data_IF_473940538890
#
_entry.id   IF_473940538890
#
_cell.length_a   1.000
_cell.length_b   1.000
_cell.length_c   1.000
_cell.angle_alpha   90.00
_cell.angle_beta   90.00
_cell.angle_gamma   90.00
#
_symmetry.space_group_name_H-M   'P 1'
#
loop_
_entity.id
_entity.type
_entity.pdbx_description
1 polymer ?
#
# COMPACT_ATOMS: atom_id res chain seq x y z
N UNK A 1 5.48 16.04 4.54
CA UNK A 1 6.84 16.22 3.56
C UNK A 1 6.85 17.16 3.12
N UNK A 2 5.69 18.35 2.70
CA UNK A 2 6.12 19.93 2.44
C UNK A 2 6.65 21.04 3.43
N UNK A 3 5.92 20.24 4.84
CA UNK A 3 6.91 21.08 5.80
C UNK A 3 8.38 20.54 6.12
N UNK A 4 9.16 19.67 5.94
CA UNK A 4 9.79 19.12 5.50
C UNK A 4 10.93 19.39 4.43
N UNK A 5 10.67 19.29 3.35
CA UNK A 5 11.19 20.54 2.20
C UNK A 5 11.96 21.80 2.31
N UNK A 6 10.68 22.45 3.66
CA UNK A 6 10.76 23.53 3.88
C UNK A 6 11.60 23.88 5.09
N UNK A 7 12.26 23.03 5.71
CA UNK A 7 13.14 22.43 6.46
C UNK A 7 12.92 22.11 8.09
N UNK A 8 11.66 22.01 8.01
CA UNK A 8 11.01 21.11 9.71
C UNK A 8 11.30 19.72 9.72
N UNK A 9 11.45 19.63 10.39
CA UNK A 9 11.24 18.61 10.98
C UNK A 9 9.59 17.14 10.79
N UNK A 10 10.23 16.35 10.45
CA UNK A 10 9.16 14.84 9.70
C UNK A 10 8.53 14.67 10.77
N UNK A 11 9.42 13.90 12.45
CA UNK A 11 8.51 13.28 13.15
C UNK A 11 7.58 14.29 13.99
N UNK A 12 7.93 15.58 14.02
CA UNK A 12 7.21 16.76 15.01
C UNK A 12 5.77 17.17 14.05
N UNK A 13 5.21 16.55 12.57
CA UNK A 13 4.19 16.67 11.88
C UNK A 13 3.07 15.41 12.62
N UNK A 14 1.83 16.63 12.45
CA UNK A 14 0.59 16.18 13.43
C UNK A 14 -0.57 16.36 12.15
N UNK A 15 -1.47 15.83 11.25
CA UNK A 15 -2.81 16.17 10.72
C UNK A 15 -3.67 16.85 11.12
N UNK A 16 -3.58 16.67 12.41
CA UNK A 16 -4.82 17.39 13.57
C UNK A 16 -3.70 17.55 14.96
N UNK A 17 -2.98 18.66 14.93
CA UNK A 17 -2.32 19.18 16.09
C UNK A 17 -2.83 19.33 17.30
N UNK A 18 -4.19 20.06 17.63
CA UNK A 18 -4.54 20.41 18.81
C UNK A 18 -4.83 19.39 19.34
N UNK A 19 -5.18 18.02 18.53
CA UNK A 19 -5.36 16.75 19.56
C UNK A 19 -4.18 15.70 19.34
N UNK A 20 -2.83 16.22 19.05
CA UNK A 20 -1.96 15.84 18.50
C UNK A 20 -2.21 14.02 18.16
N UNK A 21 -3.08 14.25 16.90
CA UNK A 21 -3.80 13.01 16.41
C UNK A 21 -3.21 12.52 15.00
N UNK A 22 -2.80 11.57 14.21
CA UNK A 22 -2.31 11.15 12.99
C UNK A 22 -0.86 11.79 12.79
N UNK A 23 0.19 11.45 13.30
CA UNK A 23 1.16 11.56 13.32
C UNK A 23 2.15 11.20 11.24
N UNK A 24 2.83 11.92 11.38
CA UNK A 24 4.04 11.05 10.73
C UNK A 24 4.53 9.52 10.78
N UNK A 25 4.21 8.42 10.44
CA UNK A 25 4.37 7.56 10.37
C UNK A 25 4.89 6.37 9.96
N UNK A 26 5.47 7.01 8.36
CA UNK A 26 6.24 6.22 7.77
C UNK A 26 7.74 6.54 7.69
N UNK A 27 8.70 5.61 6.85
CA UNK A 27 10.23 5.86 7.38
C UNK A 27 10.46 7.29 5.96
N UNK A 28 11.84 7.88 6.50
CA UNK A 28 12.33 8.64 5.81
C UNK A 28 12.77 8.82 4.06
N UNK A 29 12.82 7.46 3.76
CA UNK A 29 12.57 6.94 2.23
C UNK A 29 11.07 7.35 1.67
N UNK A 30 10.06 6.91 2.74
CA UNK A 30 8.61 7.16 2.20
C UNK A 30 8.75 8.88 1.84
N UNK A 31 9.35 9.72 2.87
CA UNK A 31 9.03 10.92 2.38
C UNK A 31 9.64 11.71 1.39
N UNK A 32 10.88 10.94 1.25
CA UNK A 32 11.45 11.13 -0.43
C UNK A 32 10.06 10.87 -1.38
N UNK A 33 9.64 9.37 -1.05
CA UNK A 33 8.90 8.77 -2.79
C UNK A 33 7.71 9.33 -2.89
N UNK A 34 7.53 10.29 -2.24
CA UNK A 34 5.96 10.95 -1.18
C UNK A 34 6.54 12.54 -1.88
N UNK A 35 7.34 13.05 -2.09
CA UNK A 35 7.75 14.12 -2.15
C UNK A 35 6.94 15.03 -3.72
N UNK A 36 7.17 14.04 -4.92
CA UNK A 36 6.52 14.39 -6.33
C UNK A 36 5.19 14.78 -5.33
N UNK A 37 4.22 14.16 -4.68
CA UNK A 37 2.82 14.80 -4.41
C UNK A 37 2.93 16.28 -3.80
N UNK A 38 3.99 16.47 -3.62
CA UNK A 38 3.94 17.95 -2.94
C UNK A 38 4.34 19.07 -4.60
N UNK A 39 4.06 18.66 -5.34
CA UNK A 39 3.73 19.32 -6.59
C UNK A 39 2.60 19.74 -7.04
N UNK A 40 1.53 18.58 -6.61
CA UNK A 40 0.08 18.80 -7.09
C UNK A 40 -0.62 19.55 -5.54
N UNK A 41 -1.83 20.61 -5.81
CA UNK A 41 -2.64 20.92 -4.73
C UNK A 41 -2.97 19.67 -3.55
N UNK A 42 -3.35 19.76 -2.57
CA UNK A 42 -3.66 18.88 -1.10
C UNK A 42 -4.81 18.12 -1.30
N UNK A 43 -5.96 19.05 -2.19
CA UNK A 43 -6.68 18.14 -2.78
C UNK A 43 -6.77 17.47 -3.87
N UNK A 44 -5.98 17.63 -5.15
CA UNK A 44 -5.71 16.80 -6.04
C UNK A 44 -5.15 15.21 -5.48
N UNK A 45 -3.86 15.76 -4.38
CA UNK A 45 -3.22 14.45 -3.77
C UNK A 45 -3.86 13.45 -3.27
N UNK A 46 -5.38 14.54 -2.13
CA UNK A 46 -5.88 13.34 -1.31
C UNK A 46 -7.09 12.45 -2.77
N UNK A 47 -7.58 13.62 -3.52
CA UNK A 47 -8.93 12.84 -4.73
C UNK A 47 -7.90 11.50 -5.25
N UNK A 48 -6.27 11.79 -5.87
CA UNK A 48 -5.81 10.60 -5.87
C UNK A 48 -5.36 9.05 -5.19
N UNK A 49 -5.26 9.78 -4.00
CA UNK A 49 -5.12 8.43 -3.17
C UNK A 49 -6.35 7.61 -2.94
N UNK A 50 -7.54 8.60 -2.71
CA UNK A 50 -8.96 8.10 -2.49
C UNK A 50 -9.19 6.99 -3.87
N UNK A 51 -8.79 7.39 -5.12
CA UNK A 51 -9.38 6.87 -6.64
C UNK A 51 -8.22 5.62 -6.61
N UNK A 52 -7.16 5.68 -6.10
CA UNK A 52 -6.29 4.84 -6.12
C UNK A 52 -6.32 3.94 -4.75
N UNK A 53 -7.49 3.80 -4.15
CA UNK A 53 -7.82 3.16 -3.08
C UNK A 53 -8.46 1.63 -4.11
N UNK A 54 -9.67 1.84 -4.28
CA UNK A 54 -10.06 0.78 -4.64
C UNK A 54 -9.82 0.30 -5.83
N UNK A 55 -8.47 1.11 -6.41
CA UNK A 55 -7.91 -0.01 -8.10
C UNK A 55 -7.13 -0.78 -7.17
N UNK A 56 -6.46 -0.33 -5.96
CA UNK A 56 -5.39 -1.29 -5.47
C UNK A 56 -5.90 -2.82 -4.47
N UNK A 57 -7.34 -1.78 -4.04
CA UNK A 57 -8.29 -3.28 -3.72
C UNK A 57 -8.29 -4.33 -4.43
N UNK A 58 -8.59 -3.47 -5.67
CA UNK A 58 -9.37 -4.72 -6.90
C UNK A 58 -7.82 -5.73 -7.42
N UNK A 59 -6.95 -4.95 -7.76
CA UNK A 59 -5.35 -5.56 -7.97
C UNK A 59 -4.98 -6.74 -6.83
N UNK A 60 -5.31 -6.31 -5.71
CA UNK A 60 -5.24 -7.37 -4.52
C UNK A 60 -6.11 -8.35 -4.57
N UNK A 61 -7.45 -8.55 -4.99
CA UNK A 61 -8.71 -9.24 -5.13
C UNK A 61 -8.38 -10.36 -6.13
N UNK A 62 -7.94 -9.26 -7.27
CA UNK A 62 -7.26 -9.98 -8.39
C UNK A 62 -6.16 -11.44 -8.52
N UNK A 63 -4.98 -10.79 -7.31
CA UNK A 63 -4.24 -11.49 -6.93
C UNK A 63 -4.52 -13.06 -6.10
N UNK A 64 -5.52 -12.41 -5.29
CA UNK A 64 -5.99 -13.77 -4.37
C UNK A 64 -6.91 -14.12 -5.18
N UNK A 65 -7.78 -14.02 -6.43
CA UNK A 65 -8.53 -14.65 -7.03
C UNK A 65 -7.35 -16.07 -7.89
N UNK A 66 -6.30 -15.13 -8.03
CA UNK A 66 -5.74 -16.06 -9.46
C UNK A 66 -4.84 -17.16 -8.38
N UNK A 67 -4.95 -16.63 -7.15
CA UNK A 67 -3.60 -17.48 -6.47
C UNK A 67 -4.86 -18.88 -5.98
N UNK A 68 -5.72 -18.45 -5.86
CA UNK A 68 -6.84 -19.94 -5.66
C UNK A 68 -7.36 -20.52 -6.82
N UNK A 69 -6.48 -20.13 -7.82
CA UNK A 69 -6.86 -21.36 -9.08
C UNK A 69 -7.74 -20.51 -10.30
N UNK A 70 -8.73 -19.56 -9.56
CA UNK A 70 -9.37 -18.51 -10.70
C UNK A 70 -8.69 -18.44 -11.87
N UNK A 71 -9.58 -18.60 -13.34
CA UNK A 71 -9.33 -18.78 -14.62
C UNK A 71 -9.30 -16.78 -14.80
N UNK A 72 -7.76 -16.69 -15.32
CA UNK A 72 -7.43 -14.90 -15.74
C UNK A 72 -8.96 -13.72 -16.15
N UNK A 73 -9.30 -14.38 -17.09
CA UNK A 73 -10.82 -14.23 -17.21
C UNK A 73 -11.80 -13.89 -16.53
N UNK A 74 -11.99 -15.02 -15.57
CA UNK A 74 -13.13 -14.87 -14.28
C UNK A 74 -13.05 -13.96 -13.52
N UNK A 75 -10.90 -14.24 -13.35
CA UNK A 75 -10.56 -13.46 -11.96
C UNK A 75 -10.55 -11.98 -12.22
N UNK A 76 -10.64 -11.60 -13.56
CA UNK A 76 -10.61 -10.17 -14.11
C UNK A 76 -11.93 -9.43 -13.57
N UNK A 77 -13.00 -10.05 -14.38
CA UNK A 77 -14.53 -10.15 -14.38
C UNK A 77 -14.63 -9.50 -12.78
N UNK A 78 -14.47 -10.41 -12.15
CA UNK A 78 -15.19 -10.62 -10.29
C UNK A 78 -14.59 -9.58 -9.64
N UNK A 79 -12.57 -9.60 -9.98
CA UNK A 79 -12.17 -8.45 -8.82
C UNK A 79 -12.67 -7.47 -8.34
N UNK A 80 -13.07 -6.54 -9.53
CA UNK A 80 -13.66 -5.25 -9.39
C UNK A 80 -14.48 -5.02 -8.31
N UNK A 81 -15.69 -5.72 -8.78
CA UNK A 81 -17.03 -6.09 -7.91
C UNK A 81 -16.51 -6.51 -6.49
N UNK A 82 -15.92 -7.58 -6.12
CA UNK A 82 -15.77 -8.07 -5.05
C UNK A 82 -14.78 -6.93 -4.15
N UNK A 83 -14.17 -6.09 -4.77
CA UNK A 83 -13.13 -5.16 -4.31
C UNK A 83 -13.96 -4.16 -3.78
N UNK A 84 -15.14 -3.45 -4.96
CA UNK A 84 -15.97 -2.61 -4.62
C UNK A 84 -16.89 -3.18 -3.42
N UNK A 85 -17.50 -4.14 -3.16
CA UNK A 85 -18.03 -4.68 -1.88
C UNK A 85 -17.00 -4.50 -0.56
N UNK A 86 -15.95 -4.55 -0.80
CA UNK A 86 -14.71 -4.98 0.82
C UNK A 86 -14.67 -3.27 0.78
N UNK A 87 -14.42 -2.78 -0.72
CA UNK A 87 -14.53 -1.51 -0.02
C UNK A 87 -15.10 -0.60 0.47
N UNK A 88 -16.43 -0.51 0.85
CA UNK A 88 -17.84 -0.51 1.12
C UNK A 88 -18.20 -1.00 2.48
N UNK A 89 -17.79 -2.43 2.47
CA UNK A 89 -17.75 -3.49 3.84
C UNK A 89 -17.21 -3.29 5.34
N UNK A 90 -15.57 -3.32 4.27
CA UNK A 90 -14.30 -3.20 5.39
C UNK A 90 -14.00 -1.97 6.06
N UNK A 91 -14.23 -2.05 6.95
CA UNK A 91 -13.79 -0.78 7.70
C UNK A 91 -11.96 0.06 6.92
N UNK A 92 -11.10 -1.20 7.06
CA UNK A 92 -9.78 -0.36 6.63
C UNK A 92 -9.91 0.51 5.49
N UNK A 93 -10.59 0.06 4.68
CA UNK A 93 -10.88 1.06 3.10
C UNK A 93 -11.36 2.14 3.48
N UNK A 94 -12.67 2.58 4.19
CA UNK A 94 -13.41 3.98 4.09
C UNK A 94 -11.89 4.47 5.18
N UNK A 95 -11.57 4.07 6.06
CA UNK A 95 -10.44 4.61 7.53
C UNK A 95 -9.06 5.19 5.79
N UNK A 96 -8.84 4.29 5.19
CA UNK A 96 -7.64 4.54 4.25
C UNK A 96 -7.83 5.73 3.35
N UNK A 97 -9.15 6.02 2.89
CA UNK A 97 -9.53 6.89 1.79
C UNK A 97 -9.83 8.18 2.96
N UNK A 98 -10.54 7.93 4.37
CA UNK A 98 -10.73 9.14 5.58
C UNK A 98 -9.27 10.24 5.17
N UNK A 99 -8.24 9.39 5.46
CA UNK A 99 -6.94 9.78 5.68
C UNK A 99 -6.05 9.80 4.59
N UNK A 100 -6.59 9.26 3.11
CA UNK A 100 -5.50 9.67 2.20
C UNK A 100 -4.68 8.80 2.04
N UNK A 101 -4.43 7.73 2.73
CA UNK A 101 -3.40 7.02 3.03
C UNK A 101 -2.95 6.02 1.69
N UNK A 102 -1.85 5.97 1.96
CA UNK A 102 -0.91 4.63 0.81
C UNK A 102 -1.29 3.44 1.39
N UNK A 103 -1.70 3.03 2.41
CA UNK A 103 -1.96 1.52 3.01
C UNK A 103 -2.61 0.73 1.79
N UNK A 104 -3.56 0.76 1.13
CA UNK A 104 -3.98 -0.12 -0.23
C UNK A 104 -2.81 -0.61 -1.13
N UNK A 105 -2.30 0.48 -1.69
CA UNK A 105 -1.02 0.57 -2.35
C UNK A 105 -0.17 -0.79 -1.82
N UNK A 106 0.08 -0.21 -0.80
CA UNK A 106 1.73 -1.32 0.00
C UNK A 106 0.59 -2.83 0.20
N UNK A 107 -0.29 -2.51 0.47
CA UNK A 107 -1.23 -4.09 0.19
C UNK A 107 -1.00 -5.06 -1.06
N UNK A 108 -1.70 -3.69 -1.61
CA UNK A 108 -1.56 -4.52 -3.45
C UNK A 108 0.00 -5.01 -4.04
N UNK A 109 1.05 -4.42 -3.49
CA UNK A 109 2.64 -4.63 -3.82
C UNK A 109 2.88 -5.71 -3.23
N UNK A 110 2.68 -5.87 -1.85
CA UNK A 110 2.64 -7.08 -1.28
C UNK A 110 2.28 -8.92 -1.73
N UNK A 111 0.82 -8.29 -1.96
CA UNK A 111 -0.32 -9.02 -2.94
C UNK A 111 0.52 -9.27 -4.08
N UNK A 112 0.35 -8.85 -5.28
CA UNK A 112 1.07 -8.93 -6.62
C UNK A 112 2.56 -9.75 -6.08
N UNK A 113 3.36 -9.42 -4.83
CA UNK A 113 5.04 -10.17 -4.84
C UNK A 113 4.32 -11.64 -4.39
N UNK A 114 3.60 -12.10 -3.46
CA UNK A 114 3.43 -13.06 -2.21
C UNK A 114 2.83 -14.02 -3.24
N UNK A 115 1.61 -13.30 -3.87
CA UNK A 115 0.70 -13.99 -4.65
C UNK A 115 0.72 -14.25 -6.57
N UNK A 116 1.44 -13.53 -7.01
CA UNK A 116 1.59 -13.48 -8.59
C UNK A 116 2.84 -13.55 -8.92
N UNK A 117 3.55 -13.35 -8.06
CA UNK A 117 5.35 -13.23 -8.35
C UNK A 117 5.57 -14.73 -8.10
N UNK A 118 6.44 -15.80 -9.14
CA UNK A 118 6.70 -17.26 -9.18
C UNK A 118 7.86 -16.91 -8.00
N UNK A 119 7.60 -18.21 -7.18
CA UNK A 119 8.66 -18.05 -6.26
C UNK A 119 10.05 -18.77 -6.40
N UNK A 120 10.28 -18.66 -7.63
CA UNK A 120 11.99 -19.21 -8.13
C UNK A 120 12.51 -17.94 -8.56
N UNK A 121 11.23 -16.42 -9.23
CA UNK A 121 11.90 -15.67 -10.13
C UNK A 121 12.60 -14.71 -8.77
N UNK A 122 13.87 -14.03 -9.72
CA UNK A 122 14.53 -13.26 -9.23
C UNK A 122 14.43 -11.93 -8.42
N UNK A 123 12.82 -11.74 -9.04
CA UNK A 123 12.39 -10.80 -8.40
C UNK A 123 11.09 -10.63 -7.33
N UNK A 124 10.72 -12.06 -7.05
CA UNK A 124 10.27 -12.34 -5.23
C UNK A 124 10.68 -11.11 -3.92
N UNK A 125 9.75 -10.91 -4.05
CA UNK A 125 10.06 -10.41 -2.77
C UNK A 125 10.69 -8.67 -2.75
N UNK A 126 10.52 -8.19 -4.29
CA UNK A 126 11.20 -7.07 -4.71
C UNK A 126 9.89 -5.84 -3.64
N UNK A 127 8.56 -6.43 -4.46
CA UNK A 127 7.73 -5.08 -3.76
C UNK A 127 7.26 -5.20 -2.25
N UNK A 128 7.52 -6.33 -2.20
CA UNK A 128 7.30 -6.50 -0.56
C UNK A 128 8.26 -5.70 -0.04
N UNK A 129 9.67 -5.99 -0.16
CA UNK A 129 10.56 -4.89 0.42
C UNK A 129 10.52 -3.88 0.29
N UNK A 130 10.30 -2.86 -0.77
CA UNK A 130 9.62 -2.12 -1.35
C UNK A 130 8.88 -1.18 -0.02
N UNK A 131 7.47 -2.00 0.01
CA UNK A 131 6.55 -2.07 0.80
C UNK A 131 6.72 -1.64 2.27
N UNK A 132 7.75 -2.62 2.13
CA UNK A 132 8.17 -2.29 4.30
C UNK A 132 9.23 -1.12 4.27
N UNK A 133 9.93 -1.04 3.14
CA UNK A 133 10.73 0.13 3.23
C UNK A 133 9.71 1.47 3.03
N UNK A 134 8.61 1.00 2.97
CA UNK A 134 7.71 2.92 3.09
C UNK A 134 7.05 2.48 4.23
N UNK A 135 6.89 1.66 4.67
CA UNK A 135 6.15 1.45 6.61
C UNK A 135 6.52 0.29 6.37
N UNK A 136 6.52 0.09 8.43
CA UNK A 136 7.53 -0.93 8.75
C UNK A 136 6.01 -2.51 8.70
N UNK A 137 4.71 -2.09 8.61
CA UNK A 137 3.57 -2.98 8.82
C UNK A 137 3.53 -4.05 7.64
N UNK A 138 4.16 -3.47 6.20
CA UNK A 138 3.91 -4.62 5.41
C UNK A 138 5.61 -6.02 5.72
N UNK A 139 6.28 -4.87 6.68
CA UNK A 139 7.38 -6.00 6.95
C UNK A 139 7.15 -7.37 7.46
N UNK A 140 6.08 -7.88 7.70
CA UNK A 140 4.99 -8.78 7.80
C UNK A 140 5.85 -10.13 6.98
N UNK A 141 5.11 -9.40 5.77
CA UNK A 141 5.58 -10.03 4.33
C UNK A 141 6.99 -10.61 4.44
N UNK A 142 8.02 -9.68 4.66
CA UNK A 142 9.64 -10.40 4.74
C UNK A 142 9.31 -11.40 5.50
N UNK A 143 9.01 -11.54 7.20
CA UNK A 143 9.11 -12.56 8.35
C UNK A 143 8.90 -14.16 7.53
N UNK A 144 7.15 -13.83 6.61
CA UNK A 144 6.66 -14.89 6.06
C UNK A 144 7.28 -15.81 4.74
N UNK A 145 8.51 -14.76 4.16
CA UNK A 145 9.45 -15.25 3.10
C UNK A 145 10.56 -16.00 3.79
N UNK A 146 11.14 -15.43 5.16
CA UNK A 146 11.85 -15.84 5.80
C UNK A 146 11.68 -16.99 6.61
N UNK A 147 9.99 -17.54 7.53
CA UNK A 147 9.60 -18.72 7.71
C UNK A 147 9.46 -20.02 6.46
N UNK A 148 9.09 -19.18 5.24
CA UNK A 148 9.28 -20.00 3.85
C UNK A 148 10.68 -20.66 3.29
N UNK A 149 11.79 -20.32 4.13
CA UNK A 149 12.78 -20.21 3.94
C UNK A 149 13.33 -19.45 2.48
N UNK A 150 12.29 -18.68 1.92
CA UNK A 150 12.25 -18.22 0.93
C UNK A 150 13.86 -17.11 1.17
N UNK A 151 15.12 -16.97 1.44
CA UNK A 151 15.52 -16.65 1.98
C UNK A 151 16.83 -15.12 0.61
N UNK A 152 16.47 -15.45 -0.67
CA UNK A 152 17.03 -14.92 -1.38
C UNK A 152 16.18 -13.66 -1.66
N UNK A 153 15.02 -13.91 -1.20
CA UNK A 153 13.59 -12.56 -1.51
C UNK A 153 13.57 -12.14 -0.39
N UNK A 154 13.90 -12.64 1.15
CA UNK A 154 13.68 -11.50 2.02
C UNK A 154 15.02 -10.59 2.53
#
# INVERSE_FOLDING_TARGET
VRQWLDGGDLYSWYANPPQHLWPFTYTPLAAWMIAPLTWMSYQSATVLLMVATPLCAAVTTYAVLRRLGMRTRAAHALAPWLALAGVIALEPFPKTMEYAQVNAILMALVAVDLLLVPAHSRWRGALSGLAAAIKLTPAVAILVLLARREWRAA
#
